data_IF_788635200200
#
_entry.id   IF_788635200200
#
_cell.length_a   1.000
_cell.length_b   1.000
_cell.length_c   1.000
_cell.angle_alpha   90.00
_cell.angle_beta   90.00
_cell.angle_gamma   90.00
#
_symmetry.space_group_name_H-M   'P 1'
#
loop_
_entity.id
_entity.type
_entity.pdbx_description
1 polymer ?
#
# COMPACT_ATOMS: atom_id res chain seq x y z
N UNK A 1 21.52 16.86 10.19
CA UNK A 1 21.66 16.37 8.91
C UNK A 1 23.01 15.61 8.83
N UNK A 2 23.21 14.35 9.36
CA UNK A 2 24.62 13.71 9.38
C UNK A 2 24.84 12.39 8.25
N UNK A 3 23.93 12.35 6.94
CA UNK A 3 24.45 12.13 5.98
C UNK A 3 24.32 12.86 5.08
N UNK A 4 25.48 12.44 3.97
CA UNK A 4 25.49 13.08 2.75
C UNK A 4 24.36 13.46 2.04
N UNK A 5 24.58 14.85 1.54
CA UNK A 5 23.61 15.11 0.66
C UNK A 5 23.43 14.58 -0.93
N UNK A 6 24.84 14.82 -1.22
CA UNK A 6 25.36 14.27 -2.61
C UNK A 6 25.24 12.88 -3.00
N UNK A 7 24.58 11.98 -1.76
CA UNK A 7 24.74 10.32 -1.81
C UNK A 7 23.64 10.16 -1.55
N UNK A 8 22.88 8.45 -2.29
CA UNK A 8 21.31 8.60 -1.62
C UNK A 8 21.59 7.89 -0.51
N UNK A 9 20.12 7.74 0.03
CA UNK A 9 20.13 7.96 1.54
C UNK A 9 19.13 6.43 1.98
N UNK A 10 19.64 5.30 2.02
CA UNK A 10 18.61 4.34 2.21
C UNK A 10 18.05 4.14 3.91
N UNK A 11 17.47 3.94 3.81
CA UNK A 11 16.42 3.68 5.43
C UNK A 11 15.97 1.95 4.87
N UNK A 12 16.72 1.17 5.83
CA UNK A 12 16.76 -0.13 6.13
C UNK A 12 15.81 -0.35 7.06
N UNK A 13 14.78 -1.72 6.85
CA UNK A 13 13.77 -2.16 7.09
C UNK A 13 12.66 -1.28 7.83
N UNK A 14 12.55 -0.16 6.80
CA UNK A 14 11.16 0.92 6.93
C UNK A 14 10.52 0.54 5.62
N UNK A 15 8.91 0.23 5.98
CA UNK A 15 7.45 0.39 6.68
C UNK A 15 6.42 0.64 5.93
N UNK A 16 5.53 1.09 7.14
CA UNK A 16 4.23 1.44 6.51
C UNK A 16 4.35 2.24 4.95
N UNK A 17 3.06 2.70 4.58
CA UNK A 17 2.86 3.68 3.63
C UNK A 17 3.60 5.12 4.11
N UNK A 18 2.67 5.28 5.24
CA UNK A 18 2.76 5.90 6.13
C UNK A 18 4.52 7.16 6.35
N UNK A 19 4.81 5.62 6.94
CA UNK A 19 6.34 5.92 7.13
C UNK A 19 7.49 6.27 6.09
N UNK A 20 6.61 5.61 4.65
CA UNK A 20 7.50 5.87 3.50
C UNK A 20 7.52 7.25 3.04
N UNK A 21 5.81 7.96 3.38
CA UNK A 21 5.67 9.18 2.63
C UNK A 21 6.27 10.25 3.49
N UNK A 22 6.48 9.71 4.77
CA UNK A 22 7.51 10.53 5.99
C UNK A 22 8.32 10.83 6.01
N UNK A 23 9.36 9.65 5.67
CA UNK A 23 10.64 9.52 4.99
C UNK A 23 11.40 9.88 4.32
N UNK A 24 10.37 10.20 2.91
CA UNK A 24 10.65 10.61 1.79
C UNK A 24 10.88 12.22 1.92
N UNK A 25 9.58 12.76 2.96
CA UNK A 25 9.59 14.09 3.31
C UNK A 25 11.17 14.79 3.98
N UNK A 26 11.73 14.20 4.71
CA UNK A 26 12.81 13.87 5.48
C UNK A 26 13.64 13.51 4.40
N UNK A 27 14.07 13.23 3.39
CA UNK A 27 14.94 13.31 2.21
C UNK A 27 15.54 11.61 1.97
N UNK A 28 14.55 10.47 2.32
CA UNK A 28 15.25 9.61 2.60
C UNK A 28 14.71 9.06 0.89
N UNK A 29 15.24 8.32 0.03
CA UNK A 29 15.46 7.81 -1.48
C UNK A 29 15.56 6.38 -1.37
N UNK A 30 16.00 5.52 -0.68
CA UNK A 30 15.30 4.08 -1.11
C UNK A 30 15.16 3.53 0.35
N UNK A 31 14.48 2.46 0.28
CA UNK A 31 13.88 1.26 1.68
C UNK A 31 13.95 0.03 0.77
N UNK A 32 13.55 -0.57 1.93
CA UNK A 32 13.47 -2.23 1.97
C UNK A 32 12.49 -2.54 3.49
N UNK A 33 11.40 -3.48 2.54
CA UNK A 33 10.47 -3.98 4.03
C UNK A 33 9.63 -5.03 3.62
N UNK A 34 9.65 -6.04 4.71
CA UNK A 34 9.17 -7.29 4.48
C UNK A 34 7.31 -6.97 4.29
N UNK A 35 7.21 -5.86 4.68
CA UNK A 35 5.41 -5.74 5.09
C UNK A 35 4.79 -5.76 4.01
N UNK A 36 5.11 -5.07 2.77
CA UNK A 36 3.96 -5.45 1.70
C UNK A 36 3.44 -7.14 1.47
N UNK A 37 4.65 -7.80 1.40
CA UNK A 37 4.49 -9.25 1.39
C UNK A 37 4.23 -10.14 2.80
N UNK A 38 4.38 -9.95 3.71
CA UNK A 38 4.03 -9.96 5.53
C UNK A 38 2.50 -9.86 5.00
N UNK A 39 2.12 -8.57 5.12
CA UNK A 39 0.95 -8.34 5.27
C UNK A 39 -0.38 -8.97 4.49
N UNK A 40 0.01 -8.97 3.44
CA UNK A 40 -0.55 -9.48 1.90
C UNK A 40 -1.16 -10.92 2.61
N UNK A 41 -0.32 -11.60 3.17
CA UNK A 41 -0.38 -13.24 3.81
C UNK A 41 -1.04 -13.41 4.88
N UNK A 42 -1.18 -12.41 5.33
CA UNK A 42 -1.76 -12.12 6.61
C UNK A 42 -3.85 -11.25 6.32
N UNK A 43 -3.58 -11.47 4.71
CA UNK A 43 -4.89 -10.39 4.67
C UNK A 43 -4.95 -9.26 4.70
N UNK A 44 -4.07 -8.53 5.04
CA UNK A 44 -4.15 -7.02 4.94
C UNK A 44 -3.53 -6.30 4.13
N UNK A 45 -4.12 -5.88 3.33
CA UNK A 45 -4.21 -5.01 2.26
C UNK A 45 -3.95 -3.38 1.77
N UNK A 46 -3.35 -3.25 1.59
CA UNK A 46 -3.05 -1.65 1.24
C UNK A 46 -3.68 -0.58 0.57
N UNK A 47 -4.25 0.52 0.93
CA UNK A 47 -4.90 1.23 -0.58
C UNK A 47 -5.15 2.59 -0.21
N UNK A 48 -5.24 3.43 -1.42
CA UNK A 48 -4.75 4.80 -0.67
C UNK A 48 -5.95 5.83 0.09
N UNK A 49 -6.87 4.52 0.53
CA UNK A 49 -7.96 5.62 1.69
C UNK A 49 -7.59 4.18 3.14
N UNK A 50 -6.55 4.03 3.17
CA UNK A 50 -5.88 2.69 4.41
C UNK A 50 -6.12 1.56 4.16
N UNK A 51 -6.34 0.46 5.23
CA UNK A 51 -6.15 -0.77 5.40
C UNK A 51 -7.21 -1.86 5.04
N UNK A 52 -7.55 -2.39 3.94
CA UNK A 52 -8.71 -3.42 3.70
C UNK A 52 -8.31 -5.08 4.10
N UNK A 53 -8.43 -5.26 5.66
CA UNK A 53 -8.51 -6.58 5.88
C UNK A 53 -9.57 -7.79 5.57
N UNK A 54 -9.46 -8.46 4.44
CA UNK A 54 -10.16 -9.51 3.71
C UNK A 54 -10.61 -10.26 4.20
N UNK A 55 -10.55 -10.29 5.84
CA UNK A 55 -11.10 -11.55 6.57
C UNK A 55 -12.64 -11.18 7.26
N UNK A 56 -12.53 -9.71 6.86
CA UNK A 56 -13.62 -9.08 7.64
C UNK A 56 -15.06 -9.45 6.95
N UNK A 57 -16.17 -9.92 7.65
CA UNK A 57 -17.34 -10.17 7.42
C UNK A 57 -18.21 -9.55 6.22
N UNK A 58 -17.93 -8.12 6.03
CA UNK A 58 -18.06 -7.29 5.17
C UNK A 58 -17.72 -7.91 3.74
N UNK A 59 -16.87 -8.14 3.85
CA UNK A 59 -16.21 -8.30 2.53
C UNK A 59 -16.74 -9.66 1.62
N UNK A 60 -17.75 -10.91 2.78
CA UNK A 60 -18.12 -12.19 2.33
C UNK A 60 -18.65 -12.13 0.70
N UNK A 61 -19.63 -10.97 0.74
CA UNK A 61 -20.43 -10.91 -0.57
C UNK A 61 -19.86 -9.36 -1.61
N UNK A 62 -18.93 -8.89 -1.24
CA UNK A 62 -18.45 -7.66 -2.19
C UNK A 62 -17.62 -7.84 -3.17
N UNK A 63 -18.55 -7.81 -4.05
CA UNK A 63 -18.05 -7.79 -5.79
C UNK A 63 -17.17 -6.92 -6.25
N UNK A 64 -16.79 -5.65 -5.42
CA UNK A 64 -15.37 -4.49 -5.55
C UNK A 64 -14.25 -5.34 -5.63
N UNK A 65 -13.41 -4.90 -6.43
CA UNK A 65 -12.28 -5.15 -6.22
C UNK A 65 -11.67 -4.44 -4.68
N UNK A 66 -9.88 -4.88 -4.47
CA UNK A 66 -9.41 -4.60 -3.40
C UNK A 66 -9.90 -3.03 -3.30
N UNK A 67 -9.10 -2.18 -4.87
CA UNK A 67 -8.92 -0.83 -4.91
C UNK A 67 -9.55 -0.75 -6.08
N UNK A 68 -10.87 0.08 -5.55
CA UNK A 68 -11.10 0.37 -7.15
C UNK A 68 -10.62 1.21 -7.87
N UNK A 69 -10.42 1.77 -9.57
CA UNK A 69 -9.41 2.43 -10.07
C UNK A 69 -8.08 2.05 -10.36
N UNK A 70 -7.69 0.63 -8.96
CA UNK A 70 -6.23 -0.12 -9.36
C UNK A 70 -6.02 -0.59 -10.78
N UNK A 71 -4.98 -0.84 -11.03
CA UNK A 71 -4.62 -1.35 -12.21
C UNK A 71 -3.77 -2.43 -11.98
N UNK A 72 -3.53 -2.96 -10.57
CA UNK A 72 -3.02 -4.09 -10.48
C UNK A 72 -3.70 -5.67 -11.14
N UNK A 73 -3.24 -6.88 -11.23
CA UNK A 73 -4.01 -7.86 -12.09
C UNK A 73 -5.02 -8.41 -10.90
N UNK A 74 -5.00 -7.95 -9.80
CA UNK A 74 -5.64 -8.75 -8.69
C UNK A 74 -6.67 -7.71 -8.70
N UNK A 75 -6.69 -6.52 -9.01
CA UNK A 75 -8.09 -5.84 -8.73
C UNK A 75 -8.57 -5.69 -10.41
N UNK A 76 -7.68 -5.75 -11.15
CA UNK A 76 -8.48 -6.59 -12.30
C UNK A 76 -9.31 -7.43 -12.87
N UNK A 77 -8.99 -8.44 -12.08
CA UNK A 77 -9.57 -9.81 -12.39
C UNK A 77 -10.49 -10.58 -11.07
N UNK A 78 -10.11 -10.03 -9.48
CA UNK A 78 -10.80 -10.50 -8.97
C UNK A 78 -11.80 -9.58 -7.76
N UNK A 79 -12.16 -9.59 -6.93
CA UNK A 79 -13.44 -9.61 -6.23
C UNK A 79 -12.60 -9.55 -4.64
N UNK A 80 -13.36 -8.85 -3.89
CA UNK A 80 -12.71 -9.31 -2.10
C UNK A 80 -13.45 -10.03 -1.88
N UNK A 81 -14.82 -10.84 -2.56
CA UNK A 81 -15.29 -12.07 -1.87
C UNK A 81 -15.05 -13.11 -2.10
N UNK A 82 -13.96 -13.10 -3.28
CA UNK A 82 -12.76 -14.39 -3.97
C UNK A 82 -11.78 -14.25 -3.32
N UNK A 83 -11.16 -13.79 -3.19
CA UNK A 83 -10.06 -12.99 -2.20
C UNK A 83 -10.17 -13.66 -0.85
N UNK A 84 -11.41 -13.48 -0.16
CA UNK A 84 -12.01 -13.78 0.87
C UNK A 84 -11.98 -15.21 0.90
N UNK A 85 -12.65 -15.87 0.14
CA UNK A 85 -12.97 -17.15 -0.24
C UNK A 85 -11.57 -18.22 0.16
N UNK A 86 -10.53 -17.63 -0.90
CA UNK A 86 -9.08 -17.86 -0.49
C UNK A 86 -8.49 -18.11 0.09
N UNK A 87 -8.50 -17.34 1.13
CA UNK A 87 -7.67 -16.81 2.32
C UNK A 87 -8.88 -17.79 3.16
N UNK A 88 -10.13 -17.90 3.67
CA UNK A 88 -10.54 -18.76 4.18
C UNK A 88 -10.23 -20.39 3.74
N UNK A 89 -10.29 -20.61 2.90
CA UNK A 89 -10.03 -22.48 2.30
C UNK A 89 -8.28 -22.19 2.53
N UNK A 90 -7.70 -21.56 3.09
CA UNK A 90 -6.20 -21.19 3.24
C UNK A 90 -5.18 -21.76 1.77
N UNK A 91 -5.49 -21.09 0.28
CA UNK A 91 -5.33 -21.39 -1.08
C UNK A 91 -4.23 -20.34 -1.15
N UNK A 92 -3.05 -20.83 -1.53
CA UNK A 92 -1.58 -20.04 -1.28
C UNK A 92 -2.25 -19.37 -2.47
N UNK A 93 -2.92 -19.57 -3.72
CA UNK A 93 -3.03 -18.34 -4.89
C UNK A 93 -3.78 -16.90 -3.97
N UNK A 94 -4.78 -17.04 -3.04
CA UNK A 94 -4.84 -15.79 -2.23
C UNK A 94 -3.89 -14.91 -2.04
N UNK A 95 -2.78 -15.67 -1.11
CA UNK A 95 -1.43 -15.13 -0.51
C UNK A 95 -1.05 -14.30 -1.60
N UNK A 96 -0.58 -15.22 -3.06
CA UNK A 96 0.01 -14.62 -4.11
C UNK A 96 -0.87 -13.14 -4.34
N UNK A 97 -2.25 -13.40 -5.07
CA UNK A 97 -3.00 -12.16 -5.81
C UNK A 97 -3.34 -10.97 -4.60
N UNK A 98 -3.11 -11.10 -3.17
CA UNK A 98 -2.96 -10.07 -2.47
C UNK A 98 -1.33 -9.10 -2.33
N UNK A 99 -0.14 -10.50 -1.99
CA UNK A 99 0.91 -9.80 -2.61
C UNK A 99 1.17 -9.07 -3.97
N UNK A 100 0.60 -9.82 -5.04
CA UNK A 100 0.44 -8.72 -5.98
C UNK A 100 -0.04 -7.27 -6.09
N UNK A 101 -0.82 -7.00 -5.18
CA UNK A 101 -1.76 -6.02 -4.93
C UNK A 101 -0.71 -4.97 -4.43
N UNK A 102 -0.53 -5.08 -2.88
CA UNK A 102 0.43 -4.99 -2.13
C UNK A 102 1.62 -4.55 -2.52
N UNK A 103 2.41 -5.11 -3.47
CA UNK A 103 3.46 -4.49 -4.17
C UNK A 103 3.33 -3.41 -5.06
N UNK A 104 2.36 -3.45 -6.13
CA UNK A 104 1.65 -2.65 -6.71
C UNK A 104 1.15 -1.33 -6.31
N UNK A 105 0.69 -1.49 -5.02
CA UNK A 105 0.70 -0.26 -4.09
C UNK A 105 1.79 0.55 -4.01
N UNK A 106 3.06 -0.13 -3.21
CA UNK A 106 4.05 0.32 -2.85
C UNK A 106 4.61 0.77 -4.19
N UNK A 107 5.10 0.28 -5.07
CA UNK A 107 5.43 0.83 -6.62
C UNK A 107 4.84 2.14 -6.59
N UNK A 108 3.43 2.08 -6.72
CA UNK A 108 2.70 3.37 -7.49
C UNK A 108 2.89 4.42 -6.25
N UNK A 109 2.95 4.02 -5.14
CA UNK A 109 3.38 5.27 -4.06
C UNK A 109 4.65 5.75 -4.13
N UNK A 110 5.61 4.60 -3.98
CA UNK A 110 6.36 5.53 -4.91
C UNK A 110 7.33 6.23 -6.44
N UNK A 111 5.94 5.92 -6.91
CA UNK A 111 5.90 6.71 -8.34
C UNK A 111 5.33 8.08 -8.18
N UNK A 112 4.04 7.92 -7.57
CA UNK A 112 3.84 9.10 -6.84
C UNK A 112 4.61 10.08 -6.23
N UNK A 113 5.48 9.91 -5.18
CA UNK A 113 6.16 10.70 -4.62
C UNK A 113 7.08 10.96 -5.43
N UNK A 114 7.69 10.30 -6.37
CA UNK A 114 9.13 11.20 -7.53
C UNK A 114 8.30 12.07 -8.24
N UNK A 115 7.36 11.61 -8.79
CA UNK A 115 6.47 12.66 -9.66
C UNK A 115 5.99 14.00 -9.00
N UNK A 116 5.84 14.28 -7.42
CA UNK A 116 5.22 14.77 -7.10
C UNK A 116 6.65 15.72 -6.30
N UNK A 117 7.77 15.20 -6.32
CA UNK A 117 9.17 15.95 -6.02
C UNK A 117 9.51 16.29 -7.18
N UNK A 118 9.08 15.69 -8.61
CA UNK A 118 9.70 16.53 -9.65
C UNK A 118 8.84 17.96 -10.11
N UNK A 119 7.61 18.25 -9.31
CA UNK A 119 6.32 18.96 -9.91
C UNK A 119 6.66 20.10 -8.67
N UNK A 120 7.70 19.62 -7.33
CA UNK A 120 7.82 20.55 -6.24
C UNK A 120 6.39 20.33 -5.47
N UNK A 121 5.68 19.47 -5.36
CA UNK A 121 4.39 19.20 -4.48
C UNK A 121 4.45 18.26 -3.87
N UNK A 122 5.60 17.95 -3.01
CA UNK A 122 5.72 17.05 -2.52
C UNK A 122 4.83 17.25 -0.91
N UNK A 123 4.93 18.19 -0.28
CA UNK A 123 4.35 18.80 0.71
C UNK A 123 2.81 18.57 0.50
N UNK A 124 2.15 18.69 -0.52
CA UNK A 124 0.87 18.45 -0.93
C UNK A 124 0.26 17.28 -1.02
N UNK A 125 1.41 16.52 -2.10
CA UNK A 125 1.11 15.23 -2.24
C UNK A 125 0.66 14.21 -0.60
N UNK A 126 1.78 14.34 0.00
CA UNK A 126 2.07 14.12 1.43
C UNK A 126 0.80 14.47 2.63
N UNK A 127 0.56 15.68 2.49
CA UNK A 127 -0.65 15.80 3.11
C UNK A 127 -2.20 15.61 2.64
N UNK A 128 -2.36 15.27 1.81
CA UNK A 128 -3.70 14.26 1.34
C UNK A 128 -3.58 13.05 1.45
N UNK A 129 -2.47 12.44 0.41
CA UNK A 129 -1.93 10.75 1.28
C UNK A 129 -2.07 10.73 2.81
N UNK A 130 -1.90 11.58 3.67
CA UNK A 130 -1.73 11.32 4.76
C UNK A 130 -3.77 11.36 5.78
N UNK A 131 -3.82 12.12 5.19
CA UNK A 131 -5.44 12.62 5.23
C UNK A 131 -6.59 11.66 4.85
N UNK A 132 -5.98 10.97 3.65
CA UNK A 132 -6.97 9.55 3.03
C UNK A 132 -6.51 8.19 4.00
N UNK A 133 -5.65 8.32 4.58
CA UNK A 133 -5.31 7.53 5.58
C UNK A 133 -6.21 7.35 6.78
N UNK A 134 -5.84 8.20 7.26
CA UNK A 134 -6.80 8.77 8.36
C UNK A 134 -8.59 8.30 8.68
N UNK A 135 -8.79 9.20 7.50
CA UNK A 135 -10.53 8.78 7.02
C UNK A 135 -11.12 7.54 7.01
N UNK A 136 -10.18 6.52 6.18
CA UNK A 136 -10.02 5.05 5.78
C UNK A 136 -10.35 4.30 6.93
N UNK A 137 -9.16 5.31 8.09
CA UNK A 137 -9.49 3.85 9.59
C UNK A 137 -10.45 4.78 10.73
N UNK A 138 -11.52 5.82 10.01
CA UNK A 138 -12.58 6.34 10.61
C UNK A 138 -13.79 5.30 10.34
N UNK A 139 -13.55 4.61 9.08
CA UNK A 139 -15.04 4.32 8.55
C UNK A 139 -15.29 2.44 9.29
N UNK A 140 -16.07 2.46 10.15
CA UNK A 140 -16.72 0.92 10.94
C UNK A 140 -16.91 -0.55 9.76
#
# INVERSE_FOLDING_TARGET
PQLPRDKPRYLMGVGTPEDLVFAVSQGIDMFDCVMPTRNARNGSLFTGDGVVRIRNARDRDERLPIEPGCSCYTCQHYSRAYLRHLDQCGEMLGSRLNTIHNLHFYVQLMAGLRAAIGRGELQAFAADFLARQQSGLSMP
#
